data_IF_101984542131
#
_entry.id   IF_101984542131
#
_cell.length_a   1.000
_cell.length_b   1.000
_cell.length_c   1.000
_cell.angle_alpha   90.00
_cell.angle_beta   90.00
_cell.angle_gamma   90.00
#
_symmetry.space_group_name_H-M   'P 1'
#
loop_
_entity.id
_entity.type
_entity.pdbx_description
1 polymer ?
#
# COMPACT_ATOMS: atom_id res chain seq x y z
N UNK A 1 -32.08 32.73 -47.23
CA UNK A 1 -32.97 31.71 -46.54
C UNK A 1 -31.90 31.07 -45.17
N UNK A 2 -31.39 31.78 -44.08
CA UNK A 2 -31.15 30.29 -42.90
C UNK A 2 -31.80 29.78 -42.79
N UNK A 3 -31.45 28.35 -43.54
CA UNK A 3 -32.25 27.11 -42.92
C UNK A 3 -31.67 26.87 -41.62
N UNK A 4 -32.41 26.75 -40.59
CA UNK A 4 -32.13 26.85 -38.87
C UNK A 4 -31.41 25.02 -38.80
N UNK A 5 -30.98 24.60 -38.97
CA UNK A 5 -30.08 23.48 -38.72
C UNK A 5 -30.06 23.28 -36.72
N UNK A 6 -30.82 24.04 -36.30
CA UNK A 6 -30.93 23.87 -34.58
C UNK A 6 -31.12 22.95 -34.38
N UNK A 7 -31.66 21.80 -35.03
CA UNK A 7 -32.65 20.30 -34.41
C UNK A 7 -31.46 19.60 -34.60
N UNK A 8 -30.24 19.85 -35.65
CA UNK A 8 -28.99 18.82 -35.70
C UNK A 8 -27.72 19.12 -34.74
N UNK A 9 -27.55 20.31 -34.57
CA UNK A 9 -26.52 21.09 -33.72
C UNK A 9 -26.99 20.67 -32.32
N UNK A 10 -28.64 20.76 -32.06
CA UNK A 10 -28.63 20.26 -30.59
C UNK A 10 -28.52 18.35 -30.13
N UNK A 11 -28.81 17.77 -31.08
CA UNK A 11 -28.58 16.47 -31.63
C UNK A 11 -27.06 15.83 -31.11
N UNK A 12 -26.54 16.87 -32.04
CA UNK A 12 -25.04 16.71 -32.06
C UNK A 12 -24.34 17.16 -30.65
N UNK A 13 -25.02 18.23 -30.02
CA UNK A 13 -24.61 18.49 -28.53
C UNK A 13 -24.45 17.44 -27.64
N UNK A 14 -26.07 16.59 -27.65
CA UNK A 14 -26.51 15.86 -26.96
C UNK A 14 -25.60 14.44 -26.83
N UNK A 15 -25.28 14.43 -27.82
CA UNK A 15 -24.62 12.84 -28.33
C UNK A 15 -22.92 13.22 -27.74
N UNK A 16 -22.14 14.13 -27.73
CA UNK A 16 -20.88 14.93 -27.62
C UNK A 16 -21.01 15.23 -25.49
N UNK A 17 -22.12 15.17 -25.31
CA UNK A 17 -22.56 15.50 -23.60
C UNK A 17 -22.41 13.91 -23.44
N UNK A 18 -23.03 13.05 -23.51
CA UNK A 18 -23.24 11.65 -23.42
C UNK A 18 -21.96 10.77 -23.34
N UNK A 19 -21.09 11.18 -24.27
CA UNK A 19 -19.90 10.70 -24.43
C UNK A 19 -18.74 11.27 -23.62
N UNK A 20 -18.71 12.43 -23.09
CA UNK A 20 -17.95 13.09 -21.79
C UNK A 20 -18.71 12.66 -20.48
N UNK A 21 -19.43 12.39 -20.57
CA UNK A 21 -20.79 11.90 -19.28
C UNK A 21 -20.18 10.65 -18.86
N UNK A 22 -20.32 10.14 -19.83
CA UNK A 22 -19.98 8.42 -19.94
C UNK A 22 -18.58 8.06 -19.96
N UNK A 23 -17.65 8.50 -20.66
CA UNK A 23 -16.08 8.42 -20.45
C UNK A 23 -16.28 8.85 -19.07
N UNK A 24 -16.54 9.93 -18.08
CA UNK A 24 -16.21 10.49 -16.52
C UNK A 24 -16.47 9.37 -15.86
N UNK A 25 -17.65 8.68 -15.93
CA UNK A 25 -18.51 7.85 -15.12
C UNK A 25 -17.24 6.54 -15.52
N UNK A 26 -17.14 5.98 -16.67
CA UNK A 26 -15.90 4.75 -16.72
C UNK A 26 -14.93 5.22 -16.25
N UNK A 27 -14.15 6.32 -16.62
CA UNK A 27 -12.60 6.56 -16.20
C UNK A 27 -12.25 6.96 -14.68
N UNK A 28 -13.17 8.17 -14.39
CA UNK A 28 -12.93 8.49 -12.59
C UNK A 28 -12.86 7.41 -12.01
N UNK A 29 -13.52 6.62 -11.75
CA UNK A 29 -13.22 5.77 -10.88
C UNK A 29 -12.24 4.84 -10.72
N UNK A 30 -11.27 4.49 -11.87
CA UNK A 30 -10.20 4.23 -12.11
C UNK A 30 -9.20 5.02 -12.11
N UNK A 31 -9.46 6.39 -11.89
CA UNK A 31 -8.11 7.09 -11.76
C UNK A 31 -8.57 7.46 -10.30
N UNK A 32 -9.15 7.45 -9.54
CA UNK A 32 -9.41 7.18 -8.28
C UNK A 32 -8.75 6.45 -7.74
N UNK A 33 -9.00 5.05 -7.99
CA UNK A 33 -8.60 3.92 -7.20
C UNK A 33 -6.87 3.55 -7.57
N UNK A 34 -6.31 4.36 -8.43
CA UNK A 34 -4.72 4.40 -8.67
C UNK A 34 -4.30 4.81 -8.35
N UNK A 35 -4.89 6.79 -7.40
CA UNK A 35 -4.22 7.37 -6.94
C UNK A 35 -4.11 6.80 -5.22
N UNK A 36 -5.36 6.19 -5.04
CA UNK A 36 -5.10 5.44 -3.62
C UNK A 36 -3.69 4.27 -3.36
N UNK A 37 -4.05 3.70 -4.41
CA UNK A 37 -2.88 2.52 -4.38
C UNK A 37 -1.72 2.52 -4.13
N UNK A 38 -1.38 4.04 -5.17
CA UNK A 38 0.16 4.36 -4.76
C UNK A 38 0.62 5.04 -3.08
N UNK A 39 -0.74 5.66 -2.51
CA UNK A 39 -0.50 6.57 -1.16
C UNK A 39 -0.26 5.26 -0.76
N UNK A 40 -1.27 4.76 -0.53
CA UNK A 40 -1.14 2.50 0.20
C UNK A 40 0.44 2.68 0.32
N UNK A 41 0.84 2.11 -1.01
CA UNK A 41 2.17 1.52 -1.53
C UNK A 41 3.52 2.28 -0.74
N UNK A 42 3.14 3.36 -0.65
CA UNK A 42 4.29 4.58 0.07
C UNK A 42 4.49 4.29 1.53
N UNK A 43 3.19 4.34 2.01
CA UNK A 43 2.89 4.21 3.21
C UNK A 43 3.47 3.30 4.31
N UNK A 44 2.99 2.13 3.45
CA UNK A 44 3.54 0.47 3.13
C UNK A 44 5.04 0.60 3.83
N UNK A 45 5.40 0.95 2.17
CA UNK A 45 6.96 1.04 2.16
C UNK A 45 7.70 1.66 2.93
N UNK A 46 7.25 2.68 3.44
CA UNK A 46 7.68 3.36 4.73
C UNK A 46 7.67 2.86 5.92
N UNK A 47 6.69 2.22 6.44
CA UNK A 47 6.59 1.93 7.48
C UNK A 47 7.63 0.08 7.65
N UNK A 48 7.65 -0.37 6.39
CA UNK A 48 9.00 -1.42 6.07
C UNK A 48 10.27 -1.29 6.73
N UNK A 49 10.31 -0.04 5.70
CA UNK A 49 11.90 0.77 6.15
C UNK A 49 11.97 1.57 7.29
N UNK A 50 10.58 1.92 8.23
CA UNK A 50 10.97 2.18 10.09
C UNK A 50 11.14 0.85 10.54
N UNK A 51 10.52 -0.45 10.36
CA UNK A 51 10.99 -1.44 10.84
C UNK A 51 12.32 -2.71 10.42
N UNK A 52 12.45 -2.11 9.32
CA UNK A 52 13.95 -2.12 8.40
C UNK A 52 15.31 -1.80 9.87
N UNK A 53 14.94 -0.67 10.00
CA UNK A 53 15.87 0.32 10.60
C UNK A 53 15.94 -0.42 11.53
N UNK A 54 14.91 -0.43 12.54
CA UNK A 54 14.97 -0.73 14.08
C UNK A 54 15.67 -2.37 13.58
N UNK A 55 15.20 -3.51 13.24
CA UNK A 55 15.51 -4.67 12.98
C UNK A 55 17.33 -4.48 12.89
N UNK A 56 17.68 -3.59 12.17
CA UNK A 56 19.51 -3.83 12.03
C UNK A 56 19.93 -2.84 13.18
N UNK A 57 19.12 -1.93 13.67
CA UNK A 57 20.53 -1.38 15.30
C UNK A 57 19.74 -2.35 16.02
N UNK A 58 18.83 -2.97 16.26
CA UNK A 58 18.91 -4.34 17.21
C UNK A 58 19.67 -5.50 16.89
N UNK A 59 20.09 -5.78 15.61
CA UNK A 59 20.97 -6.71 15.08
C UNK A 59 22.38 -6.69 15.39
N UNK A 60 22.68 -5.50 16.11
CA UNK A 60 23.96 -4.73 16.67
C UNK A 60 24.43 -5.46 17.90
N UNK A 61 23.30 -5.22 18.59
CA UNK A 61 23.22 -5.85 20.18
C UNK A 61 22.65 -7.18 20.62
N UNK A 62 21.71 -7.46 19.32
CA UNK A 62 20.68 -9.11 19.88
C UNK A 62 20.75 -10.20 18.77
N UNK A 63 20.56 -11.44 19.33
CA UNK A 63 20.44 -12.12 19.10
C UNK A 63 19.74 -12.01 17.92
N UNK A 64 19.89 -12.51 16.10
CA UNK A 64 18.33 -12.46 15.51
C UNK A 64 17.07 -12.99 15.99
N UNK A 65 17.02 -14.12 16.61
CA UNK A 65 16.18 -14.93 17.31
C UNK A 65 15.37 -14.29 18.30
N UNK A 66 15.96 -13.17 18.77
CA UNK A 66 15.46 -12.79 19.93
C UNK A 66 14.74 -11.57 19.67
N UNK A 67 15.27 -10.83 18.73
CA UNK A 67 14.51 -10.09 18.17
C UNK A 67 13.21 -10.43 17.67
N UNK A 68 13.51 -11.62 16.73
CA UNK A 68 12.03 -12.15 16.56
C UNK A 68 10.87 -12.17 17.33
N UNK A 69 11.54 -13.00 18.45
CA UNK A 69 10.67 -13.40 19.85
C UNK A 69 9.99 -11.65 20.36
N UNK A 70 10.47 -10.89 19.96
CA UNK A 70 10.09 -9.46 20.44
C UNK A 70 9.19 -8.68 19.14
N UNK A 71 9.34 -9.25 18.52
CA UNK A 71 8.77 -8.41 16.73
C UNK A 71 7.28 -7.91 17.25
N UNK A 72 6.61 -7.98 17.70
CA UNK A 72 4.96 -7.77 18.05
C UNK A 72 5.30 -6.40 18.81
N UNK A 73 6.38 -6.52 19.63
CA UNK A 73 6.69 -5.34 20.45
C UNK A 73 7.23 -4.09 19.75
N UNK A 74 8.32 -4.38 19.05
CA UNK A 74 9.18 -3.66 18.40
C UNK A 74 7.78 -2.54 16.87
N UNK A 75 7.15 -3.72 16.45
CA UNK A 75 5.63 -3.16 15.73
C UNK A 75 4.86 -2.14 16.52
N UNK A 76 4.82 -2.32 17.52
CA UNK A 76 4.00 -1.82 18.21
C UNK A 76 4.46 -0.07 18.83
N UNK A 77 6.35 -0.63 19.29
CA UNK A 77 6.79 0.44 19.19
C UNK A 77 6.86 1.88 18.37
N UNK A 78 6.97 1.09 16.94
CA UNK A 78 6.65 1.93 15.69
C UNK A 78 5.70 2.81 15.50
N UNK A 79 4.25 2.39 16.52
CA UNK A 79 3.16 3.14 16.28
C UNK A 79 2.45 3.49 14.97
N UNK A 80 3.41 2.97 13.77
CA UNK A 80 2.38 3.23 12.38
C UNK A 80 1.16 2.85 12.25
N UNK A 81 0.13 3.36 11.47
CA UNK A 81 -1.18 3.37 10.87
C UNK A 81 -0.95 2.20 9.50
N UNK A 82 -1.98 1.74 9.28
CA UNK A 82 -2.18 0.71 8.59
C UNK A 82 -3.44 1.84 7.67
N UNK A 83 -2.49 1.84 5.98
CA UNK A 83 -3.08 2.61 4.72
C UNK A 83 -3.98 2.43 4.43
N UNK A 84 -4.61 1.71 4.81
CA UNK A 84 -6.01 0.97 3.95
C UNK A 84 -7.37 1.08 5.39
N UNK A 85 -6.85 0.18 6.45
CA UNK A 85 -7.73 0.03 7.45
C UNK A 85 -8.25 1.41 8.43
N UNK A 86 -6.99 2.82 8.11
CA UNK A 86 -6.58 3.14 9.41
C UNK A 86 -6.60 3.06 10.52
N UNK A 87 -6.43 1.82 11.11
CA UNK A 87 -5.88 1.47 12.49
C UNK A 87 -4.32 1.25 12.70
N UNK A 88 -4.19 1.09 14.04
CA UNK A 88 -2.63 0.88 14.15
C UNK A 88 -2.32 -0.42 13.93
N UNK A 89 -1.45 -0.75 13.18
CA UNK A 89 -0.79 -2.01 13.76
C UNK A 89 -0.04 -2.05 14.70
N UNK A 90 -0.26 -3.13 15.59
CA UNK A 90 0.32 -3.35 16.94
C UNK A 90 0.92 -4.66 16.59
N UNK A 91 1.01 -5.78 15.96
CA UNK A 91 1.30 -6.94 16.42
C UNK A 91 1.84 -7.36 14.62
N UNK A 92 2.57 -8.12 14.39
CA UNK A 92 2.96 -8.70 13.02
C UNK A 92 2.21 -9.23 12.26
N UNK A 93 1.37 -8.82 11.15
CA UNK A 93 -0.03 -9.26 10.67
C UNK A 93 0.12 -9.36 8.83
N UNK A 94 -0.25 -10.55 9.19
CA UNK A 94 -0.13 -11.33 7.51
C UNK A 94 -1.99 -11.24 7.24
N UNK A 95 -3.02 -10.90 8.28
CA UNK A 95 -4.23 -11.29 8.11
C UNK A 95 -4.64 -9.96 7.10
N UNK A 96 -4.37 -8.87 7.28
CA UNK A 96 -4.95 -7.93 6.78
C UNK A 96 -4.80 -6.90 5.82
N UNK A 97 -5.69 -6.54 4.64
CA UNK A 97 -4.70 -5.27 3.88
C UNK A 97 -4.06 -4.21 4.57
N UNK A 98 -3.04 -3.50 4.20
CA UNK A 98 -2.02 -2.70 4.26
C UNK A 98 -1.30 -2.84 5.82
N UNK A 99 -1.18 -4.28 5.91
CA UNK A 99 -0.39 -4.24 7.38
C UNK A 99 1.03 -4.53 6.67
N UNK A 100 2.09 -4.24 7.43
CA UNK A 100 3.35 -4.74 6.96
C UNK A 100 3.71 -6.23 7.55
N UNK A 101 4.21 -7.48 7.06
CA UNK A 101 4.44 -8.49 7.24
C UNK A 101 6.37 -8.49 7.98
N UNK A 102 6.71 -9.23 8.78
CA UNK A 102 8.20 -9.86 8.90
C UNK A 102 8.25 -11.59 9.25
N UNK A 103 8.68 -11.89 8.64
CA UNK A 103 9.08 -12.72 8.54
C UNK A 103 10.61 -13.68 8.92
N UNK A 104 10.78 -14.30 9.71
CA UNK A 104 12.20 -14.71 9.92
C UNK A 104 12.46 -16.10 9.85
N UNK A 105 13.84 -16.55 8.91
CA UNK A 105 13.90 -18.05 8.23
C UNK A 105 14.65 -19.21 9.80
N UNK A 106 14.45 -18.59 10.96
CA UNK A 106 15.02 -18.99 12.44
C UNK A 106 16.76 -19.39 12.26
N UNK A 107 17.32 -18.36 11.32
CA UNK A 107 19.11 -18.18 11.54
C UNK A 107 19.44 -17.39 11.43
N UNK A 108 19.34 -16.18 10.34
CA UNK A 108 19.80 -14.93 10.47
C UNK A 108 19.11 -14.24 9.73
N UNK A 109 18.49 -13.94 8.99
CA UNK A 109 17.43 -13.90 7.83
C UNK A 109 15.94 -13.28 8.44
N UNK A 110 15.83 -12.09 8.03
CA UNK A 110 14.60 -11.34 8.50
C UNK A 110 13.78 -10.91 6.70
N UNK A 111 12.89 -11.02 6.35
CA UNK A 111 12.08 -10.76 5.10
C UNK A 111 10.68 -9.99 5.45
N UNK A 112 10.63 -8.54 4.74
CA UNK A 112 9.33 -7.91 5.51
C UNK A 112 8.72 -7.96 4.26
N UNK A 113 7.87 -8.09 4.36
CA UNK A 113 7.07 -7.40 2.56
C UNK A 113 5.49 -6.95 3.43
N UNK A 114 4.90 -6.24 2.38
CA UNK A 114 3.38 -5.48 2.52
C UNK A 114 2.57 -6.01 2.08
N UNK A 115 1.45 -5.42 2.76
CA UNK A 115 -0.17 -6.39 1.89
C UNK A 115 -0.83 -5.38 1.17
N UNK A 116 -1.27 -5.69 -0.23
CA UNK A 116 -1.67 -4.57 -0.65
C UNK A 116 -3.00 -4.27 -0.57
N UNK A 117 -3.81 -3.61 -0.71
CA UNK A 117 -5.18 -2.80 -0.80
C UNK A 117 -6.01 -4.37 -0.71
N UNK A 118 -5.36 -5.43 -1.84
CA UNK A 118 -6.49 -6.45 -2.52
C UNK A 118 -5.92 -7.50 -1.62
N UNK A 119 -5.22 -7.68 -0.91
CA UNK A 119 -4.27 -8.66 0.02
C UNK A 119 -3.10 -9.42 -1.03
N UNK A 120 -2.90 -8.72 -2.15
CA UNK A 120 -1.65 -9.04 -2.73
C UNK A 120 -0.48 -8.54 -1.92
N UNK A 121 0.64 -9.26 -2.13
CA UNK A 121 2.33 -8.79 -1.09
C UNK A 121 2.08 -7.94 -2.20
N UNK A 122 2.09 -6.43 -1.71
CA UNK A 122 3.03 -5.09 -2.22
C UNK A 122 4.74 -6.09 -2.03
N UNK A 123 5.62 -6.42 -3.26
CA UNK A 123 6.75 -6.81 -3.69
C UNK A 123 7.55 -6.05 -2.82
N UNK A 124 7.53 -5.22 -1.86
CA UNK A 124 8.84 -5.20 -0.98
C UNK A 124 9.11 -6.37 -0.57
N UNK A 125 10.69 -6.67 -1.13
CA UNK A 125 11.26 -8.01 -0.78
C UNK A 125 12.46 -7.27 0.02
N UNK A 126 12.42 -6.77 1.17
CA UNK A 126 13.69 -6.44 2.01
C UNK A 126 14.36 -7.75 2.71
N UNK A 127 15.43 -8.02 2.42
CA UNK A 127 16.19 -9.41 3.13
C UNK A 127 17.03 -8.42 3.89
N UNK A 128 17.19 -8.52 5.33
CA UNK A 128 17.84 -8.16 6.22
C UNK A 128 18.58 -9.65 6.98
N UNK A 129 20.04 -9.11 7.07
CA UNK A 129 20.92 -10.58 7.06
C UNK A 129 21.89 -9.62 8.07
N UNK A 130 22.71 -10.50 9.45
CA UNK A 130 23.50 -10.10 10.16
C UNK A 130 24.49 -10.52 9.52
N UNK A 131 25.56 -9.51 9.15
CA UNK A 131 26.82 -9.31 8.81
C UNK A 131 27.54 -10.71 9.58
N UNK A 132 27.87 -11.22 8.88
CA UNK A 132 29.01 -12.34 9.55
C UNK A 132 30.44 -11.68 10.28
#
# INVERSE_FOLDING_TARGET
MRINNQKGITVLSLLILVLIVGGGILYGPKLFNHVIDRNIKRLVTANAKSVETEIRSELINRHPIQIWNDMDKLINALNFQNPVLSERQTKNGWDRPGDVVVSFDGINTFRLDGIGRDGSSFGLNIIIQRSK
#
